data_IF_941648069262
#
_entry.id   IF_941648069262
#
_cell.length_a   1.000
_cell.length_b   1.000
_cell.length_c   1.000
_cell.angle_alpha   90.00
_cell.angle_beta   90.00
_cell.angle_gamma   90.00
#
_symmetry.space_group_name_H-M   'P 1'
#
loop_
_entity.id
_entity.type
_entity.pdbx_description
1 polymer ?
#
# COMPACT_ATOMS: atom_id res chain seq x y z
N UNK A 1 -13.27 17.40 -17.32
CA UNK A 1 -14.10 17.01 -16.57
C UNK A 1 -13.99 16.46 -15.12
N UNK A 2 -14.84 16.93 -14.54
CA UNK A 2 -15.08 16.61 -12.92
C UNK A 2 -15.66 15.32 -12.55
N UNK A 3 -15.19 14.85 -11.85
CA UNK A 3 -15.04 12.83 -11.39
C UNK A 3 -16.44 13.36 -11.08
N UNK A 4 -16.93 12.31 -11.05
CA UNK A 4 -18.48 11.39 -11.04
C UNK A 4 -18.77 12.09 -9.28
N UNK A 5 -17.92 11.74 -8.63
CA UNK A 5 -17.90 11.38 -6.96
C UNK A 5 -17.68 13.39 -6.44
N UNK A 6 -17.33 13.87 -7.63
CA UNK A 6 -16.53 15.75 -6.62
C UNK A 6 -18.07 15.87 -6.04
N UNK A 7 -17.83 16.20 -5.21
CA UNK A 7 -18.66 17.13 -4.32
C UNK A 7 -19.71 16.21 -3.17
N UNK A 8 -19.11 14.98 -3.52
CA UNK A 8 -20.62 13.97 -2.53
C UNK A 8 -19.96 14.00 -1.64
N UNK A 9 -20.68 13.73 -0.65
CA UNK A 9 -20.56 14.09 1.16
C UNK A 9 -20.65 12.10 1.49
N UNK A 10 -19.97 11.98 2.04
CA UNK A 10 -20.40 10.70 2.58
C UNK A 10 -20.24 10.10 3.60
N UNK A 11 -20.97 9.67 4.01
CA UNK A 11 -21.72 9.42 5.55
C UNK A 11 -21.71 10.67 6.55
N UNK A 12 -22.43 12.03 5.87
CA UNK A 12 -22.58 13.12 5.65
C UNK A 12 -21.52 13.80 6.72
N UNK A 13 -20.40 13.29 6.35
CA UNK A 13 -19.04 14.10 7.13
C UNK A 13 -18.01 14.07 5.65
N UNK A 14 -17.47 13.38 5.16
CA UNK A 14 -16.26 13.35 4.01
C UNK A 14 -16.88 14.06 3.11
N UNK A 15 -16.82 15.06 2.48
CA UNK A 15 -16.73 15.57 1.56
C UNK A 15 -15.92 15.62 0.42
N UNK A 16 -16.12 14.68 -0.59
CA UNK A 16 -14.99 14.14 -1.92
C UNK A 16 -14.72 15.50 -2.79
N UNK A 17 -13.81 15.61 -2.92
CA UNK A 17 -12.71 17.14 -4.01
C UNK A 17 -11.90 16.13 -5.15
N UNK A 18 -11.12 16.36 -5.38
CA UNK A 18 -10.28 15.70 -6.75
C UNK A 18 -9.53 14.80 -6.96
N UNK A 19 -9.83 13.23 -6.87
CA UNK A 19 -9.01 12.40 -7.29
C UNK A 19 -7.19 12.74 -6.87
N UNK A 20 -6.78 12.08 -5.80
CA UNK A 20 -5.36 12.18 -5.49
C UNK A 20 -4.45 11.10 -5.97
N UNK A 21 -5.43 10.25 -6.02
CA UNK A 21 -5.18 8.92 -6.99
C UNK A 21 -5.90 7.58 -7.69
N UNK A 22 -4.87 6.80 -8.59
CA UNK A 22 -5.83 5.48 -9.31
C UNK A 22 -4.63 4.58 -9.41
N UNK A 23 -5.67 3.40 -8.58
CA UNK A 23 -4.84 1.98 -9.00
C UNK A 23 -5.03 0.79 -8.96
N UNK A 24 -4.93 0.07 -9.32
CA UNK A 24 -5.03 -1.07 -9.55
C UNK A 24 -5.96 -2.07 -7.97
N UNK A 25 -6.35 -1.03 -6.56
CA UNK A 25 -6.94 -1.43 -5.94
C UNK A 25 -7.98 -0.39 -6.09
N UNK A 26 -8.31 0.80 -6.90
CA UNK A 26 -9.32 1.36 -6.15
C UNK A 26 -8.86 2.64 -6.62
N UNK A 27 -9.92 4.14 -5.93
CA UNK A 27 -9.62 5.34 -6.13
C UNK A 27 -8.99 5.96 -4.90
N UNK A 28 -8.64 6.57 -5.06
CA UNK A 28 -8.00 7.88 -3.67
C UNK A 28 -8.75 9.33 -3.80
N UNK A 29 -9.66 9.63 -3.14
CA UNK A 29 -9.73 11.30 -3.14
C UNK A 29 -9.49 11.67 -1.76
N UNK A 30 -9.01 13.05 -2.55
CA UNK A 30 -8.78 14.26 -1.35
C UNK A 30 -10.26 14.88 -0.87
N UNK A 31 -10.10 14.91 0.70
CA UNK A 31 -11.74 15.09 1.09
C UNK A 31 -11.48 16.16 2.41
N UNK A 32 -12.56 16.41 2.71
CA UNK A 32 -12.67 17.75 3.44
C UNK A 32 -13.58 16.66 4.87
N UNK A 33 -12.66 16.60 5.89
CA UNK A 33 -13.76 15.82 7.16
C UNK A 33 -14.83 17.44 7.45
N UNK A 34 -16.12 17.37 7.13
CA UNK A 34 -16.50 18.46 7.70
C UNK A 34 -16.92 18.58 9.41
N UNK A 35 -16.98 17.78 9.68
CA UNK A 35 -16.95 17.91 11.35
C UNK A 35 -16.15 18.62 11.95
N UNK A 36 -14.56 18.05 11.50
CA UNK A 36 -13.31 18.96 12.08
C UNK A 36 -13.15 19.83 11.41
N UNK A 37 -14.01 20.89 10.83
CA UNK A 37 -13.39 22.30 10.62
C UNK A 37 -12.92 22.11 9.05
N UNK A 38 -13.31 21.11 7.94
CA UNK A 38 -12.80 20.78 6.96
C UNK A 38 -11.33 20.22 6.86
N UNK A 39 -10.85 19.46 7.89
CA UNK A 39 -9.03 19.32 7.66
C UNK A 39 -8.91 18.26 6.38
N UNK A 40 -7.87 18.35 5.46
CA UNK A 40 -7.84 17.45 4.66
C UNK A 40 -7.26 16.05 4.85
N UNK A 41 -8.44 15.10 4.46
CA UNK A 41 -8.34 13.89 4.76
C UNK A 41 -8.09 12.89 3.22
N UNK A 42 -7.53 11.44 3.04
CA UNK A 42 -7.85 10.79 1.81
C UNK A 42 -8.99 10.10 2.23
N UNK A 43 -10.00 9.61 0.75
CA UNK A 43 -10.48 8.32 1.30
C UNK A 43 -10.31 7.48 -0.04
N UNK A 44 -9.99 6.44 0.19
CA UNK A 44 -9.46 5.46 -0.31
C UNK A 44 -10.57 4.32 -0.59
N UNK A 45 -11.37 4.13 -1.84
CA UNK A 45 -12.55 3.13 -1.55
C UNK A 45 -12.13 2.06 -2.26
N UNK A 46 -12.75 0.88 -2.32
CA UNK A 46 -12.37 -0.40 -2.62
C UNK A 46 -12.75 -0.75 -4.51
N UNK A 47 -12.22 -1.23 -5.08
CA UNK A 47 -12.77 -1.80 -6.37
C UNK A 47 -14.32 -1.84 -6.42
N UNK A 48 -15.03 -1.84 -7.55
CA UNK A 48 -15.88 -2.41 -7.46
C UNK A 48 -16.02 -4.09 -7.87
N UNK A 49 -16.56 -4.63 -6.75
CA UNK A 49 -16.64 -6.18 -6.70
C UNK A 49 -17.54 -6.82 -6.02
N UNK A 50 -17.94 -7.39 -6.21
CA UNK A 50 -19.11 -8.39 -5.58
C UNK A 50 -19.24 -8.38 -4.08
N UNK A 51 -19.99 -7.39 -3.15
CA UNK A 51 -19.71 -7.22 -1.64
C UNK A 51 -20.79 -8.47 -0.81
N UNK A 52 -19.59 -9.13 -0.60
CA UNK A 52 -20.10 -10.41 0.50
C UNK A 52 -20.25 -10.25 1.82
N UNK A 53 -20.88 -10.53 2.65
CA UNK A 53 -20.85 -10.01 4.19
C UNK A 53 -19.33 -10.41 4.53
N UNK A 54 -18.49 -11.37 4.36
CA UNK A 54 -17.52 -12.07 4.04
C UNK A 54 -16.31 -11.09 4.12
N UNK A 55 -16.82 -10.38 2.43
CA UNK A 55 -16.13 -9.24 2.31
C UNK A 55 -15.72 -7.95 2.80
N UNK A 56 -16.91 -7.81 3.76
CA UNK A 56 -16.84 -6.53 4.85
C UNK A 56 -16.34 -6.72 5.62
N UNK A 57 -16.63 -8.21 6.17
CA UNK A 57 -15.83 -8.44 7.68
C UNK A 57 -14.15 -8.45 7.73
N UNK A 58 -13.33 -9.13 6.40
CA UNK A 58 -12.34 -8.67 6.28
C UNK A 58 -11.83 -7.57 6.29
N UNK A 59 -12.32 -6.54 5.35
CA UNK A 59 -12.38 -4.96 5.03
C UNK A 59 -12.35 -4.40 6.44
N UNK A 60 -12.88 -4.72 7.61
CA UNK A 60 -13.27 -4.03 8.61
C UNK A 60 -12.12 -4.55 9.23
N UNK A 61 -11.71 -6.06 9.43
CA UNK A 61 -10.21 -6.20 10.01
C UNK A 61 -9.27 -5.40 9.51
N UNK A 62 -8.84 -5.02 8.27
CA UNK A 62 -7.49 -4.84 7.40
C UNK A 62 -7.76 -3.30 7.97
N UNK A 63 -8.79 -2.75 7.69
CA UNK A 63 -8.48 -1.02 8.10
C UNK A 63 -8.83 -0.72 9.55
N UNK A 64 -9.47 -1.86 10.97
CA UNK A 64 -8.80 -2.18 12.35
C UNK A 64 -7.16 -2.25 12.44
N UNK A 65 -6.55 -3.11 11.65
CA UNK A 65 -5.25 -3.55 11.40
C UNK A 65 -4.17 -2.59 11.06
N UNK A 66 -4.38 -1.52 9.82
CA UNK A 66 -3.94 -0.30 9.42
C UNK A 66 -4.28 0.68 10.28
N UNK A 67 -5.47 1.38 11.49
CA UNK A 67 -5.51 1.90 12.32
C UNK A 67 -4.49 1.99 13.15
N UNK A 68 -4.38 0.77 13.98
CA UNK A 68 -3.59 0.09 14.82
C UNK A 68 -2.11 0.25 14.37
N UNK A 69 -1.47 -0.39 13.56
CA UNK A 69 -0.25 -0.03 12.67
C UNK A 69 0.22 1.77 12.62
N UNK A 70 -0.77 2.19 12.52
CA UNK A 70 -0.30 3.65 12.06
C UNK A 70 -0.53 4.56 13.28
N UNK A 71 -0.99 4.39 14.28
CA UNK A 71 -0.80 4.50 15.39
C UNK A 71 0.22 4.14 16.95
N UNK A 72 1.01 2.97 15.82
CA UNK A 72 2.31 2.53 16.62
C UNK A 72 3.35 3.25 15.79
N UNK A 73 3.58 3.51 14.78
CA UNK A 73 4.75 4.09 13.94
C UNK A 73 4.60 5.36 12.84
N UNK A 74 5.03 6.00 13.24
CA UNK A 74 5.27 7.79 12.09
C UNK A 74 5.53 6.88 10.56
N UNK A 75 5.71 5.73 9.98
CA UNK A 75 6.52 5.13 9.18
C UNK A 75 5.25 4.68 8.37
N UNK A 76 4.56 4.36 8.83
CA UNK A 76 3.15 4.19 8.46
C UNK A 76 2.01 5.04 8.11
N UNK A 77 1.30 4.68 7.47
CA UNK A 77 -0.25 5.87 6.95
C UNK A 77 -0.99 5.40 8.40
N UNK A 78 -1.84 6.68 9.01
CA UNK A 78 -2.62 6.36 9.62
C UNK A 78 -4.14 6.74 9.02
N UNK A 79 -4.55 5.28 9.06
CA UNK A 79 -6.23 5.32 9.33
C UNK A 79 -6.57 5.30 10.37
N UNK A 80 -8.07 6.61 10.04
CA UNK A 80 -8.74 7.12 11.38
C UNK A 80 -10.09 6.72 11.30
N UNK A 81 -10.28 6.13 10.03
CA UNK A 81 -12.10 5.75 10.20
C UNK A 81 -12.40 5.06 8.65
N UNK A 82 -13.23 4.17 8.60
CA UNK A 82 -13.95 3.37 8.16
C UNK A 82 -15.57 3.12 7.33
N UNK A 83 -16.24 2.78 6.68
CA UNK A 83 -17.47 2.86 6.73
C UNK A 83 -17.85 2.25 5.20
N UNK A 84 -19.35 2.46 4.69
CA UNK A 84 -19.81 2.24 3.67
C UNK A 84 -20.84 3.22 3.09
N UNK A 85 -20.31 3.54 2.17
CA UNK A 85 -21.43 4.86 1.20
C UNK A 85 -22.77 3.88 0.96
N UNK A 86 -23.75 5.10 0.41
CA UNK A 86 -25.17 4.74 -0.06
C UNK A 86 -25.18 3.68 -0.63
N UNK A 87 -24.34 3.31 -1.79
CA UNK A 87 -24.26 2.23 -2.51
C UNK A 87 -23.91 0.64 -1.63
N UNK A 88 -23.56 0.66 -0.56
CA UNK A 88 -22.82 -0.07 -0.24
C UNK A 88 -20.89 -0.59 0.01
N UNK A 89 -21.07 0.35 -0.80
CA UNK A 89 -19.01 0.52 -1.28
C UNK A 89 -18.60 0.68 0.01
N UNK A 90 -17.64 -0.12 0.43
CA UNK A 90 -16.63 0.46 1.61
C UNK A 90 -15.61 1.09 1.03
N UNK A 91 -15.52 2.12 1.55
CA UNK A 91 -14.33 3.35 1.80
C UNK A 91 -13.55 3.22 3.23
N UNK A 92 -12.31 3.86 3.63
CA UNK A 92 -11.32 3.68 4.64
C UNK A 92 -11.15 5.67 4.24
N UNK A 93 -11.08 6.48 5.64
CA UNK A 93 -10.43 7.35 5.60
C UNK A 93 -9.15 7.55 6.17
N UNK A 94 -8.03 8.18 5.71
CA UNK A 94 -6.72 7.78 6.36
C UNK A 94 -6.02 9.65 6.10
N UNK A 95 -5.18 9.77 6.90
CA UNK A 95 -4.19 11.52 6.54
C UNK A 95 -3.76 11.27 4.89
N UNK A 96 -4.26 13.00 4.90
CA UNK A 96 -3.95 13.09 3.67
C UNK A 96 -2.60 13.16 3.65
N UNK A 97 -1.77 12.81 2.67
CA UNK A 97 0.17 13.06 2.53
C UNK A 97 0.61 14.01 1.62
N UNK A 98 0.80 15.00 2.10
CA UNK A 98 1.22 16.19 0.91
C UNK A 98 2.50 15.59 0.54
N UNK A 99 3.34 14.72 -0.64
CA UNK A 99 4.16 14.68 -0.71
C UNK A 99 4.19 13.55 -2.35
N UNK A 100 5.64 12.68 -2.61
CA UNK A 100 5.37 12.20 -3.99
C UNK A 100 5.15 11.08 -3.93
N UNK A 101 5.18 9.61 -4.71
CA UNK A 101 5.38 8.39 -4.33
C UNK A 101 7.06 8.09 -4.12
N UNK A 102 7.36 6.89 -3.91
CA UNK A 102 8.92 6.77 -4.08
C UNK A 102 8.93 6.50 -5.69
N UNK A 103 8.15 5.99 -6.36
CA UNK A 103 8.30 5.92 -7.95
C UNK A 103 8.90 7.27 -8.35
N UNK A 104 7.74 8.14 -8.11
CA UNK A 104 7.98 9.60 -8.78
C UNK A 104 9.06 10.16 -8.34
N UNK A 105 9.70 9.72 -7.07
CA UNK A 105 10.97 10.57 -6.49
C UNK A 105 12.07 9.83 -7.41
N UNK A 106 11.78 8.65 -7.27
CA UNK A 106 12.40 7.61 -8.15
C UNK A 106 13.02 8.07 -9.58
N UNK A 107 12.42 8.35 -10.73
CA UNK A 107 12.34 8.42 -12.07
C UNK A 107 12.67 7.99 -12.92
N UNK A 108 13.04 6.85 -12.65
CA UNK A 108 14.02 5.50 -12.99
C UNK A 108 15.57 6.14 -12.86
N UNK A 109 15.87 6.46 -12.05
CA UNK A 109 17.29 7.01 -11.88
C UNK A 109 18.16 6.69 -10.46
N UNK A 110 19.37 5.92 -10.63
CA UNK A 110 19.90 6.17 -9.46
C UNK A 110 20.21 6.81 -8.52
N UNK A 111 19.65 6.54 -7.19
CA UNK A 111 19.26 7.15 -6.09
C UNK A 111 20.41 7.39 -5.38
N UNK A 112 20.77 8.98 -5.08
CA UNK A 112 22.33 8.82 -4.28
C UNK A 112 22.12 8.14 -2.69
N UNK A 113 23.36 7.37 -2.46
CA UNK A 113 23.31 6.93 -1.35
C UNK A 113 23.10 7.53 0.31
N UNK A 114 23.65 8.22 0.13
CA UNK A 114 22.83 8.99 1.75
C UNK A 114 21.44 8.50 1.53
N UNK A 115 20.60 9.36 0.34
CA UNK A 115 18.78 9.10 0.31
C UNK A 115 18.36 8.10 0.32
N UNK A 116 19.48 6.86 -0.23
CA UNK A 116 18.78 5.98 -0.21
C UNK A 116 18.55 5.29 1.16
N UNK A 117 19.98 5.27 2.07
CA UNK A 117 19.63 4.87 3.28
C UNK A 117 18.83 5.37 4.48
N UNK A 118 18.62 6.80 4.05
CA UNK A 118 18.16 7.22 5.34
C UNK A 118 16.47 7.29 4.88
N UNK A 119 16.07 6.47 3.59
CA UNK A 119 14.50 5.87 2.96
C UNK A 119 14.54 4.59 3.42
N UNK A 120 15.62 3.77 3.22
CA UNK A 120 15.08 2.40 3.20
C UNK A 120 15.33 2.37 5.08
N UNK A 121 15.87 3.01 5.32
CA UNK A 121 15.83 3.03 7.63
C UNK A 121 14.44 3.10 7.35
N UNK A 122 13.91 4.11 7.52
CA UNK A 122 12.22 3.99 7.65
C UNK A 122 11.28 3.41 6.88
N UNK A 123 11.61 3.07 6.20
CA UNK A 123 10.77 1.69 5.51
C UNK A 123 11.02 0.17 6.25
N UNK A 124 12.27 -0.04 6.76
CA UNK A 124 12.69 -0.60 7.52
C UNK A 124 11.80 -1.11 8.80
N UNK A 125 11.86 0.59 9.49
CA UNK A 125 11.15 0.89 10.35
C UNK A 125 9.74 0.49 10.66
N UNK A 126 8.95 0.97 9.60
CA UNK A 126 7.72 0.43 9.34
C UNK A 126 7.51 -1.03 8.79
N UNK A 127 8.15 -1.62 8.27
CA UNK A 127 7.92 -3.18 8.00
C UNK A 127 8.12 -3.73 9.52
N UNK A 128 9.29 -3.33 10.45
CA UNK A 128 10.29 -4.16 11.87
C UNK A 128 8.30 -3.83 12.64
N UNK A 129 7.92 -2.73 12.44
CA UNK A 129 6.55 -2.51 13.39
C UNK A 129 5.40 -3.31 13.16
N UNK A 130 5.43 -4.01 11.50
CA UNK A 130 4.12 -4.47 11.16
C UNK A 130 4.52 -6.00 11.54
N UNK A 131 5.87 -6.29 11.14
CA UNK A 131 6.31 -8.07 11.59
C UNK A 131 6.26 -8.19 13.31
N UNK A 132 7.02 -7.32 14.05
CA UNK A 132 6.61 -7.50 15.66
C UNK A 132 5.11 -7.14 16.06
N UNK A 133 4.49 -7.31 15.26
CA UNK A 133 2.85 -7.61 15.10
C UNK A 133 1.92 -6.16 15.99
N UNK A 134 0.92 -6.54 16.36
CA UNK A 134 -0.20 -5.89 17.12
C UNK A 134 -0.86 -6.90 18.01
N UNK A 135 -1.24 -5.90 19.15
CA UNK A 135 -1.99 -6.84 19.53
C UNK A 135 -4.08 -6.86 19.59
N UNK A 136 -4.22 -7.79 19.06
CA UNK A 136 -5.52 -7.67 18.41
C UNK A 136 -6.54 -9.09 19.51
N UNK A 137 -7.54 -8.61 20.44
CA UNK A 137 -8.14 -9.61 21.20
C UNK A 137 -7.28 -10.13 21.93
N UNK A 138 -6.15 -9.82 22.86
CA UNK A 138 -5.22 -10.34 23.73
C UNK A 138 -3.84 -11.12 23.10
N UNK A 139 -3.67 -11.28 21.87
CA UNK A 139 -3.19 -12.18 20.94
C UNK A 139 -2.23 -11.24 20.34
N UNK A 140 -1.15 -11.61 20.00
CA UNK A 140 0.40 -10.65 19.13
C UNK A 140 -0.27 -11.17 17.97
N UNK A 141 -0.66 -10.33 16.78
CA UNK A 141 -0.72 -11.01 15.37
C UNK A 141 0.09 -10.25 14.69
N UNK A 142 1.12 -11.04 13.90
CA UNK A 142 2.37 -10.43 12.74
C UNK A 142 1.50 -10.11 11.75
N UNK A 143 1.95 -8.73 10.95
CA UNK A 143 1.25 -8.52 9.71
C UNK A 143 2.33 -8.44 8.78
N UNK A 144 1.74 -9.29 7.49
CA UNK A 144 2.41 -9.14 6.17
C UNK A 144 1.91 -7.80 5.21
N UNK A 145 2.83 -7.16 4.49
CA UNK A 145 2.54 -6.48 3.62
C UNK A 145 1.82 -6.60 2.73
N UNK A 146 2.64 -7.68 1.82
CA UNK A 146 2.43 -8.43 0.60
C UNK A 146 2.45 -7.95 -0.72
N UNK A 147 2.55 -6.27 -0.60
CA UNK A 147 2.65 -5.04 -1.67
C UNK A 147 4.09 -4.29 -1.53
N UNK A 148 4.61 -4.78 -0.98
CA UNK A 148 5.97 -3.77 -1.27
C UNK A 148 6.38 -3.26 -2.15
N UNK A 149 6.45 -2.02 -2.80
CA UNK A 149 6.42 -1.41 -4.39
C UNK A 149 6.96 -0.03 -4.21
N UNK A 150 7.38 1.01 -4.50
CA UNK A 150 7.78 2.13 -4.96
C UNK A 150 6.41 2.98 -4.59
N UNK A 151 5.39 2.28 -5.42
CA UNK A 151 4.18 3.26 -5.40
C UNK A 151 3.57 3.48 -4.46
N UNK A 152 3.66 2.47 -3.31
CA UNK A 152 3.33 1.64 -1.85
C UNK A 152 3.92 3.03 -1.00
N UNK A 153 4.64 3.74 -1.38
CA UNK A 153 5.64 4.30 -0.69
C UNK A 153 5.26 6.09 -0.86
N UNK A 154 5.13 6.97 0.25
CA UNK A 154 4.96 7.87 -0.29
C UNK A 154 6.26 9.09 0.87
N UNK A 155 6.95 10.00 0.08
CA UNK A 155 7.78 10.90 0.64
C UNK A 155 7.36 12.18 0.90
N UNK A 156 7.43 12.60 2.50
CA UNK A 156 6.43 13.52 2.45
C UNK A 156 7.73 14.68 3.19
N UNK A 157 7.35 15.92 3.09
CA UNK A 157 8.07 17.19 3.83
C UNK A 157 7.87 17.16 5.01
N UNK A 158 8.73 16.93 6.24
CA UNK A 158 8.21 17.42 7.78
C UNK A 158 8.91 18.20 8.48
N UNK A 159 8.73 19.28 8.61
CA UNK A 159 9.25 20.46 9.13
C UNK A 159 10.33 19.69 10.22
N UNK A 160 10.13 19.11 10.87
CA UNK A 160 11.33 18.96 11.73
C UNK A 160 11.69 17.79 11.16
N UNK A 161 11.76 16.53 11.13
CA UNK A 161 12.44 15.34 10.21
C UNK A 161 12.93 15.55 9.05
N UNK A 162 12.71 16.55 8.38
CA UNK A 162 13.26 16.35 6.59
C UNK A 162 12.24 15.85 5.97
N UNK A 163 12.68 14.83 5.12
CA UNK A 163 11.87 13.69 4.07
C UNK A 163 11.29 12.52 5.37
N UNK A 164 10.16 12.61 5.44
CA UNK A 164 9.49 11.91 6.26
C UNK A 164 8.76 10.39 5.22
N UNK A 165 9.37 9.66 5.07
CA UNK A 165 8.71 8.16 4.49
C UNK A 165 7.62 7.46 4.83
N UNK A 166 6.19 7.14 4.38
CA UNK A 166 5.39 6.55 4.92
C UNK A 166 4.99 5.18 4.30
N UNK A 167 5.00 4.25 4.51
CA UNK A 167 4.10 2.99 3.93
C UNK A 167 2.76 3.13 3.84
N UNK A 168 2.12 2.68 2.75
CA UNK A 168 0.94 3.08 2.59
C UNK A 168 0.52 1.31 2.67
N UNK A 169 -1.15 1.07 2.84
CA UNK A 169 -1.89 -0.23 1.90
C UNK A 169 -1.70 -1.41 2.93
N UNK A 170 -1.05 -1.41 4.34
CA UNK A 170 -0.82 -2.65 5.10
C UNK A 170 -2.32 -3.98 4.95
N UNK A 171 -2.44 -4.89 4.45
CA UNK A 171 -3.36 -5.89 4.46
C UNK A 171 -4.15 -6.04 3.99
N UNK A 172 -4.65 -4.78 2.72
CA UNK A 172 -5.57 -4.30 1.96
C UNK A 172 -5.54 -5.84 1.05
N UNK A 173 -4.68 -5.88 0.11
CA UNK A 173 -4.35 -7.35 -0.05
C UNK A 173 -4.74 -8.50 0.08
N UNK A 174 -5.64 -8.82 1.37
CA UNK A 174 -6.25 -9.69 1.48
C UNK A 174 -7.64 -9.81 1.11
N UNK A 175 -8.14 -8.97 0.42
CA UNK A 175 -9.65 -8.72 0.09
C UNK A 175 -9.58 -9.32 -1.37
N UNK A 176 -8.57 -9.38 -2.18
CA UNK A 176 -9.27 -9.93 -3.43
C UNK A 176 -8.66 -11.17 -3.78
N UNK A 177 -8.23 -12.04 -3.08
CA UNK A 177 -7.73 -13.39 -2.68
C UNK A 177 -9.17 -13.92 -3.64
N UNK A 178 -10.46 -14.01 -3.47
CA UNK A 178 -11.60 -14.38 -3.68
C UNK A 178 -12.17 -14.14 -5.40
N UNK A 179 -11.48 -13.31 -5.89
CA UNK A 179 -11.43 -12.48 -7.67
C UNK A 179 -11.06 -12.10 -8.30
N UNK A 180 -9.72 -12.78 -7.52
CA UNK A 180 -8.53 -13.37 -8.99
C UNK A 180 -8.82 -14.99 -9.92
N UNK A 181 -8.95 -14.86 -10.79
CA UNK A 181 -8.92 -15.42 -11.50
C UNK A 181 -7.91 -16.59 -11.44
N UNK A 182 -6.77 -16.11 -10.56
CA UNK A 182 -5.42 -16.81 -10.53
C UNK A 182 -5.32 -16.83 -9.31
N UNK A 183 -6.10 -16.54 -8.29
CA UNK A 183 -5.72 -16.16 -6.40
C UNK A 183 -4.59 -15.23 -6.21
N UNK A 184 -3.69 -14.77 -7.52
CA UNK A 184 -2.50 -14.27 -7.30
C UNK A 184 -2.89 -13.05 -6.95
N UNK A 185 -2.21 -12.30 -5.78
CA UNK A 185 -2.14 -10.61 -5.13
C UNK A 185 -1.09 -10.19 -4.79
N UNK A 186 -0.41 -8.93 -5.67
CA UNK A 186 0.36 -8.26 -5.38
C UNK A 186 0.68 -7.65 -6.91
N UNK A 187 1.61 -7.15 -7.12
CA UNK A 187 2.24 -6.20 -8.11
C UNK A 187 3.53 -7.66 -8.83
N UNK A 188 3.12 -7.81 -10.01
CA UNK A 188 4.32 -9.35 -10.79
C UNK A 188 5.68 -9.12 -10.31
N UNK A 189 6.03 -7.57 -10.33
CA UNK A 189 7.40 -7.49 -10.48
C UNK A 189 8.51 -7.24 -9.11
N UNK A 190 7.32 -7.45 -7.89
CA UNK A 190 8.08 -7.09 -6.92
C UNK A 190 7.57 -8.30 -6.00
N UNK A 191 6.59 -9.46 -6.32
CA UNK A 191 6.23 -10.04 -5.66
C UNK A 191 7.27 -11.44 -5.45
N UNK A 192 7.23 -12.05 -4.49
CA UNK A 192 8.13 -13.56 -3.59
C UNK A 192 7.61 -14.17 -4.74
N UNK A 193 8.76 -15.51 -4.95
CA UNK A 193 8.06 -16.64 -5.29
C UNK A 193 7.11 -17.21 -4.64
N UNK A 194 6.86 -17.33 -3.51
CA UNK A 194 5.84 -18.56 -2.44
C UNK A 194 4.76 -17.98 -2.80
N UNK A 195 4.65 -16.09 -3.03
CA UNK A 195 3.49 -15.63 -2.98
C UNK A 195 2.73 -15.79 -4.17
N UNK A 196 3.78 -15.69 -5.71
CA UNK A 196 3.00 -16.13 -7.08
C UNK A 196 2.93 -17.71 -7.03
N UNK A 197 3.21 -18.60 -6.19
CA UNK A 197 2.86 -19.71 -6.10
C UNK A 197 1.43 -19.80 -5.31
N UNK A 198 0.92 -18.63 -4.77
CA UNK A 198 0.06 -19.27 -3.80
C UNK A 198 0.22 -19.92 -2.07
N UNK A 199 1.58 -19.73 -2.10
CA UNK A 199 1.79 -20.59 -0.12
C UNK A 199 1.51 -19.34 0.61
N UNK A 200 1.29 -20.20 1.73
CA UNK A 200 1.38 -19.79 3.17
C UNK A 200 2.99 -18.22 3.11
N UNK A 201 2.06 -17.35 3.53
CA UNK A 201 3.30 -16.11 3.45
C UNK A 201 3.75 -15.82 4.84
N UNK A 202 5.19 -15.34 5.03
CA UNK A 202 5.68 -14.91 6.30
C UNK A 202 5.64 -13.37 6.00
N UNK A 203 7.04 -12.61 7.03
CA UNK A 203 7.49 -11.53 6.68
C UNK A 203 8.78 -11.83 5.63
N UNK A 204 9.29 -12.78 5.23
CA UNK A 204 9.94 -12.57 3.74
C UNK A 204 9.56 -12.72 2.46
N UNK A 205 8.34 -12.59 2.94
CA UNK A 205 7.94 -12.05 1.79
C UNK A 205 8.21 -10.55 1.28
N UNK A 206 8.04 -9.73 2.06
CA UNK A 206 8.34 -8.23 2.19
C UNK A 206 9.99 -8.14 2.31
N UNK A 207 10.47 -8.95 3.04
CA UNK A 207 11.82 -9.05 2.44
C UNK A 207 12.49 -8.97 1.35
N UNK A 208 11.94 -10.00 0.40
CA UNK A 208 12.28 -10.47 -0.98
C UNK A 208 11.92 -9.16 -1.88
N UNK A 209 10.36 -8.71 -1.58
CA UNK A 209 10.30 -7.03 -2.06
C UNK A 209 10.72 -6.07 -2.34
N UNK A 210 11.14 -6.25 -0.53
CA UNK A 210 12.06 -4.57 -0.39
C UNK A 210 13.18 -5.29 -1.16
N UNK A 211 14.10 -6.53 -1.54
CA UNK A 211 15.43 -6.22 -1.92
C UNK A 211 15.09 -6.00 -3.53
N UNK A 212 14.45 -6.43 -4.45
CA UNK A 212 13.71 -5.87 -5.46
C UNK A 212 13.58 -4.53 -6.00
N UNK A 213 12.99 -3.84 -4.71
CA UNK A 213 12.79 -2.19 -5.02
C UNK A 213 14.41 -2.07 -4.19
N UNK A 214 15.24 -2.23 -3.64
CA UNK A 214 16.44 -1.33 -3.29
C UNK A 214 17.41 -1.60 -4.45
N UNK A 215 17.10 -2.84 -5.37
CA UNK A 215 18.13 -2.68 -6.05
C UNK A 215 17.43 -2.05 -7.12
N UNK A 216 16.17 -1.73 -7.61
CA UNK A 216 15.83 -0.60 -8.20
C UNK A 216 16.24 1.45 -8.02
N UNK A 217 15.72 1.42 -6.35
CA UNK A 217 16.34 2.44 -6.26
C UNK A 217 17.81 2.53 -6.34
N UNK A 218 18.54 1.88 -6.30
CA UNK A 218 20.39 1.87 -6.53
C UNK A 218 20.87 1.74 -8.03
N UNK A 219 19.87 1.15 -9.09
CA UNK A 219 20.39 0.57 -10.26
C UNK A 219 19.57 1.49 -11.70
N UNK A 220 18.07 2.15 -10.97
CA UNK A 220 17.26 2.99 -11.79
C UNK A 220 16.07 1.51 -12.06
N UNK A 221 16.68 0.70 -12.37
CA UNK A 221 16.04 -0.80 -13.12
C UNK A 221 15.77 -1.36 -12.30
N UNK A 222 14.75 -2.66 -12.76
CA UNK A 222 14.34 -4.12 -11.83
C UNK A 222 15.43 -4.69 -12.21
N UNK A 223 15.74 -5.76 -11.13
CA UNK A 223 16.74 -6.97 -11.13
C UNK A 223 16.22 -8.15 -12.21
N UNK A 224 14.81 -8.10 -12.34
CA UNK A 224 14.62 -9.32 -13.12
C UNK A 224 13.79 -8.37 -14.56
N UNK A 225 14.15 -8.68 -15.73
CA UNK A 225 13.24 -8.59 -16.66
C UNK A 225 12.59 -10.04 -17.50
N UNK A 226 10.95 -10.01 -17.45
CA UNK A 226 10.51 -11.43 -17.94
C UNK A 226 10.39 -11.29 -19.17
N UNK A 227 10.73 -12.12 -20.35
CA UNK A 227 10.53 -12.55 -21.53
C UNK A 227 8.88 -11.77 -22.01
N UNK A 228 7.76 -11.65 -21.49
CA UNK A 228 6.30 -11.76 -21.56
C UNK A 228 6.13 -10.74 -20.07
N UNK A 229 5.78 -9.71 -20.41
CA UNK A 229 4.99 -8.95 -18.81
C UNK A 229 3.61 -9.50 -18.45
N UNK A 230 3.43 -10.82 -18.55
CA UNK A 230 2.58 -11.65 -17.93
C UNK A 230 2.74 -12.44 -16.45
N UNK A 231 1.60 -12.60 -16.38
CA UNK A 231 2.07 -13.19 -15.06
C UNK A 231 2.83 -14.38 -14.78
N UNK A 232 2.62 -15.57 -15.81
CA UNK A 232 3.48 -16.38 -16.34
C UNK A 232 4.87 -15.88 -16.13
N UNK A 233 5.18 -14.91 -17.10
CA UNK A 233 6.84 -14.41 -17.66
C UNK A 233 7.23 -14.08 -16.08
N UNK A 234 6.54 -13.40 -15.86
CA UNK A 234 7.44 -12.99 -13.86
C UNK A 234 7.17 -14.23 -13.15
N UNK A 235 6.14 -15.04 -12.73
CA UNK A 235 6.63 -16.12 -12.19
C UNK A 235 7.95 -16.74 -12.35
N UNK A 236 8.03 -17.36 -14.06
CA UNK A 236 9.02 -17.97 -14.23
C UNK A 236 10.63 -17.34 -14.04
N UNK A 237 10.73 -15.65 -14.12
CA UNK A 237 11.30 -14.76 -13.66
C UNK A 237 12.38 -14.95 -12.36
N UNK A 238 11.19 -14.67 -11.69
CA UNK A 238 11.74 -14.77 -10.17
C UNK A 238 11.87 -16.24 -9.73
N UNK A 239 11.37 -17.47 -10.74
CA UNK A 239 12.00 -18.38 -9.75
C UNK A 239 13.62 -19.26 -10.48
N UNK A 240 13.82 -18.85 -11.69
CA UNK A 240 14.73 -19.58 -12.58
C UNK A 240 15.81 -18.36 -13.49
N UNK A 241 15.10 -16.98 -13.05
CA UNK A 241 16.36 -15.92 -13.91
C UNK A 241 17.42 -15.49 -12.21
N UNK A 242 18.74 -15.63 -13.02
CA UNK A 242 19.42 -14.88 -12.07
C UNK A 242 19.04 -13.50 -12.37
N UNK A 243 19.25 -12.64 -11.25
CA UNK A 243 18.94 -11.26 -11.23
C UNK A 243 20.29 -10.57 -12.04
N UNK A 244 20.11 -9.36 -12.41
CA UNK A 244 21.00 -8.43 -12.82
C UNK A 244 22.24 -8.13 -12.24
N UNK A 245 23.43 -8.28 -12.02
CA UNK A 245 24.31 -7.51 -11.27
C UNK A 245 24.67 -6.34 -11.29
N UNK A 246 25.28 -5.79 -9.83
CA UNK A 246 25.30 -3.91 -9.88
C UNK A 246 26.30 -3.89 -11.30
#
# INVERSE_FOLDING_TARGET
>A
MRDEYYGRLLVQRYQLLEIAGKGSMGQVYQAKDTLLGGVTVAVKFLSRGKMTQRVRDRFMREATISALLGEKSIHIVKVRDYGLDDEEMPFYVMEFLKGDSLKDVMQNKPMPLPKFFAFMRQICLGLQCAHDGIEIDGNVTQVVHRDIKPSNIIVIKDATLGELVKVLDFGIALLQSDHSPTGFMGTPAYCSPEQMDGKTLDNRADIYSLGIMMFQMLTGELPLKPKASSFEGWSHSHHHQTPKAF
#
